data_IF_329904053779
#
_entry.id   IF_329904053779
#
_cell.length_a   1.000
_cell.length_b   1.000
_cell.length_c   1.000
_cell.angle_alpha   90.00
_cell.angle_beta   90.00
_cell.angle_gamma   90.00
#
_symmetry.space_group_name_H-M   'P 1'
#
loop_
_entity.id
_entity.type
_entity.pdbx_description
1 polymer ?
#
# COMPACT_ATOMS: atom_id res chain seq x y z
N UNK A 1 -31.48 -0.84 -3.09
CA UNK A 1 -30.55 -0.78 -2.50
C UNK A 1 -29.57 0.06 -3.37
N UNK A 2 -29.56 1.15 -3.53
CA UNK A 2 -28.22 1.59 -3.84
C UNK A 2 -26.83 1.43 -3.40
N UNK A 3 -26.05 0.46 -3.99
CA UNK A 3 -24.63 0.10 -3.30
C UNK A 3 -23.72 0.74 -3.53
N UNK A 4 -23.29 2.28 -2.98
CA UNK A 4 -22.84 3.11 -2.80
C UNK A 4 -21.03 2.77 -3.34
N UNK A 5 -20.50 2.33 -4.54
CA UNK A 5 -19.19 1.59 -4.95
C UNK A 5 -18.18 2.96 -4.32
N UNK A 6 -17.69 3.12 -3.18
CA UNK A 6 -17.11 4.18 -2.44
C UNK A 6 -15.82 3.59 -3.42
N UNK A 7 -15.21 4.77 -3.70
CA UNK A 7 -13.40 4.20 -4.10
C UNK A 7 -12.23 4.68 -3.06
N UNK A 8 -12.55 3.12 -2.47
CA UNK A 8 -12.03 3.04 -0.73
C UNK A 8 -10.19 3.57 -0.82
N UNK A 9 -9.98 3.29 -1.79
CA UNK A 9 -8.47 3.92 -1.64
C UNK A 9 -7.93 5.10 -1.63
N UNK A 10 -8.44 6.06 -2.08
CA UNK A 10 -8.40 7.96 -2.03
C UNK A 10 -8.25 7.69 -0.65
N UNK A 11 -9.45 7.05 0.11
CA UNK A 11 -9.77 7.34 1.82
C UNK A 11 -8.71 6.22 1.98
N UNK A 12 -8.19 5.56 1.80
CA UNK A 12 -6.90 4.57 2.48
C UNK A 12 -5.55 5.06 2.50
N UNK A 13 -5.32 6.08 1.20
CA UNK A 13 -4.23 7.06 1.13
C UNK A 13 -4.09 8.23 1.96
N UNK A 14 -5.37 8.74 1.76
CA UNK A 14 -5.51 9.66 2.99
C UNK A 14 -5.28 9.60 4.85
N UNK A 15 -5.73 8.15 5.36
CA UNK A 15 -5.49 7.96 6.26
C UNK A 15 -3.98 7.23 6.61
N UNK A 16 -3.80 6.84 5.77
CA UNK A 16 -2.45 6.60 5.91
C UNK A 16 -1.70 7.96 5.57
N UNK A 17 -1.30 8.65 4.79
CA UNK A 17 -0.78 9.65 5.06
C UNK A 17 -1.00 11.08 6.02
N UNK A 18 -1.84 10.64 6.83
CA UNK A 18 -2.06 11.11 8.10
C UNK A 18 -1.52 10.27 9.24
N UNK A 19 -1.60 9.38 8.89
CA UNK A 19 -1.09 8.35 9.99
C UNK A 19 0.75 8.64 10.04
N UNK A 20 1.28 8.21 8.69
CA UNK A 20 2.80 8.85 8.64
C UNK A 20 3.33 10.27 9.39
N UNK A 21 2.35 11.26 9.09
CA UNK A 21 2.75 12.83 9.77
C UNK A 21 2.71 12.69 11.14
N UNK A 22 1.97 12.22 11.46
CA UNK A 22 1.74 11.25 13.11
C UNK A 22 2.92 10.93 13.67
N UNK A 23 3.75 9.93 12.56
CA UNK A 23 4.68 8.89 13.06
C UNK A 23 5.56 10.09 12.80
N UNK A 24 6.16 10.69 12.35
CA UNK A 24 7.48 11.58 11.93
C UNK A 24 7.49 12.63 13.03
N UNK A 25 6.28 12.67 14.08
CA UNK A 25 6.74 13.90 15.46
C UNK A 25 7.34 12.91 16.61
N UNK A 26 7.42 11.57 16.52
CA UNK A 26 7.75 10.79 17.59
C UNK A 26 9.22 10.59 17.65
N UNK A 27 9.59 10.63 19.02
CA UNK A 27 11.06 10.37 19.37
C UNK A 27 11.66 9.11 19.14
N UNK A 28 12.31 9.10 18.92
CA UNK A 28 13.29 7.53 18.65
C UNK A 28 13.41 6.64 20.11
N UNK A 29 13.02 7.08 21.36
CA UNK A 29 12.29 6.34 21.87
C UNK A 29 11.00 6.18 22.33
N UNK A 30 10.19 6.88 21.55
CA UNK A 30 9.08 6.37 21.58
C UNK A 30 8.58 5.71 20.13
N UNK A 31 9.62 5.77 19.06
CA UNK A 31 9.76 4.56 18.55
C UNK A 31 9.75 3.06 19.21
N UNK A 32 10.93 3.07 20.17
CA UNK A 32 10.89 1.44 21.16
C UNK A 32 10.19 1.28 22.16
N UNK A 33 8.92 1.93 22.21
CA UNK A 33 7.84 1.80 23.12
C UNK A 33 7.62 0.75 22.73
N UNK A 34 6.67 -0.26 23.71
CA UNK A 34 5.69 -1.37 23.24
C UNK A 34 4.32 -0.21 23.08
N UNK A 35 3.60 -0.97 21.64
CA UNK A 35 2.47 -1.10 21.31
C UNK A 35 0.89 -1.71 21.74
N UNK A 36 -0.19 -1.43 21.63
CA UNK A 36 -1.11 -2.13 22.06
C UNK A 36 -0.73 -3.69 21.59
N UNK A 37 -0.55 -3.62 20.70
CA UNK A 37 -0.07 -5.11 20.35
C UNK A 37 1.41 -5.48 21.31
N UNK A 38 1.21 -5.86 22.70
CA UNK A 38 2.45 -5.66 23.45
C UNK A 38 3.29 -6.24 23.30
N UNK A 39 3.33 -7.74 22.42
CA UNK A 39 4.56 -8.16 21.39
C UNK A 39 5.30 -7.43 20.91
N UNK A 40 4.75 -6.20 19.99
CA UNK A 40 5.54 -5.45 19.25
C UNK A 40 5.93 -4.09 19.91
N UNK A 41 6.95 -3.39 19.60
CA UNK A 41 7.64 -1.82 19.48
C UNK A 41 6.34 -1.11 18.48
N UNK A 42 6.43 0.31 18.55
CA UNK A 42 5.82 1.15 17.70
C UNK A 42 6.40 1.00 16.16
N UNK A 43 7.85 0.63 16.18
CA UNK A 43 8.71 0.28 14.76
C UNK A 43 8.10 -0.74 14.17
N UNK A 44 8.00 -1.78 15.05
CA UNK A 44 7.30 -3.10 14.97
C UNK A 44 6.27 -2.80 14.16
N UNK A 45 5.27 -2.30 14.79
CA UNK A 45 4.12 -2.43 14.18
C UNK A 45 3.76 -1.86 12.64
N UNK A 46 4.95 -0.46 12.95
CA UNK A 46 4.95 0.20 11.19
C UNK A 46 5.29 -0.75 10.44
N UNK A 47 6.56 -1.44 10.60
CA UNK A 47 6.82 -2.39 9.59
C UNK A 47 6.15 -3.31 9.38
N UNK A 48 5.10 -3.96 10.04
CA UNK A 48 3.84 -4.88 10.12
C UNK A 48 3.30 -4.23 8.90
N UNK A 49 2.47 -2.94 8.90
CA UNK A 49 1.84 -2.41 7.91
C UNK A 49 2.42 -2.03 6.55
N UNK A 50 4.01 -1.95 6.87
CA UNK A 50 4.38 -1.74 5.17
C UNK A 50 4.94 -3.24 4.69
N UNK A 51 5.12 -4.27 5.50
CA UNK A 51 4.70 -5.60 4.86
C UNK A 51 3.17 -5.93 4.24
N UNK A 52 2.19 -5.25 4.79
CA UNK A 52 0.76 -5.79 4.41
C UNK A 52 0.32 -4.80 2.99
N UNK A 53 0.88 -3.70 3.42
CA UNK A 53 0.92 -3.07 1.99
C UNK A 53 1.89 -3.45 0.69
N UNK A 54 3.11 -4.49 0.95
CA UNK A 54 3.78 -4.13 0.15
C UNK A 54 3.63 -6.14 -0.99
N UNK A 55 3.11 -7.31 0.11
CA UNK A 55 2.53 -8.44 -0.23
C UNK A 55 1.73 -8.71 -0.48
N UNK A 56 1.98 -9.30 -1.91
CA UNK A 56 1.11 -9.88 -3.25
C UNK A 56 0.35 -11.41 -2.56
N UNK A 57 -0.70 -11.50 -2.59
CA UNK A 57 -1.49 -12.98 -2.05
C UNK A 57 -0.75 -14.42 -2.38
N UNK A 58 -0.14 -14.27 -3.44
CA UNK A 58 0.46 -15.59 -3.52
C UNK A 58 1.76 -15.35 -3.23
N UNK A 59 2.84 -14.29 -2.82
CA UNK A 59 4.35 -14.62 -2.15
C UNK A 59 3.78 -14.77 -0.38
N UNK A 60 2.65 -14.02 -0.17
CA UNK A 60 2.06 -14.50 1.34
C UNK A 60 1.53 -15.91 1.60
N UNK A 61 0.64 -16.78 0.79
CA UNK A 61 0.58 -18.12 0.79
C UNK A 61 1.93 -18.71 0.83
N UNK A 62 2.46 -18.65 -0.30
CA UNK A 62 4.46 -19.33 -0.04
C UNK A 62 4.86 -18.78 1.12
N UNK A 63 5.40 -17.77 1.82
CA UNK A 63 5.60 -17.32 3.30
C UNK A 63 4.87 -18.05 4.26
N UNK A 64 3.62 -18.56 4.71
CA UNK A 64 2.93 -18.90 5.67
C UNK A 64 3.04 -20.52 5.20
N UNK A 65 2.81 -20.94 3.90
CA UNK A 65 3.39 -22.48 3.67
C UNK A 65 4.82 -22.81 4.71
N UNK A 66 5.91 -22.02 4.08
CA UNK A 66 6.99 -21.59 4.80
C UNK A 66 7.27 -21.61 5.75
N UNK A 67 6.32 -21.33 6.88
CA UNK A 67 6.00 -20.85 8.25
C UNK A 67 5.58 -21.83 8.49
N UNK A 68 4.83 -23.35 8.38
CA UNK A 68 4.44 -24.41 8.71
C UNK A 68 3.11 -24.03 8.95
N UNK A 69 2.50 -23.12 8.35
CA UNK A 69 0.99 -22.49 9.17
C UNK A 69 1.30 -21.50 10.39
N UNK A 70 2.26 -21.27 11.02
CA UNK A 70 3.23 -20.17 12.38
C UNK A 70 2.83 -18.95 11.63
N UNK A 71 1.39 -18.00 11.90
CA UNK A 71 1.51 -16.44 11.32
C UNK A 71 2.58 -15.95 12.14
N UNK A 72 2.92 -16.52 13.41
CA UNK A 72 3.80 -15.53 14.45
C UNK A 72 5.43 -15.58 13.53
N UNK A 73 5.58 -16.61 12.86
CA UNK A 73 7.10 -17.08 12.33
C UNK A 73 6.99 -16.42 10.55
N UNK A 74 5.85 -16.32 10.36
CA UNK A 74 5.62 -15.55 8.72
C UNK A 74 5.82 -13.70 9.19
N UNK A 75 5.00 -13.53 10.59
CA UNK A 75 5.35 -12.28 10.70
C UNK A 75 6.84 -11.89 11.63
N UNK A 76 7.10 -12.63 12.36
CA UNK A 76 8.99 -12.15 12.36
C UNK A 76 9.68 -12.43 11.57
N UNK A 77 9.26 -12.62 10.07
CA UNK A 77 10.54 -12.64 8.61
C UNK A 77 9.69 -11.36 7.94
N UNK A 78 8.77 -11.15 7.91
CA UNK A 78 8.32 -10.05 7.17
C UNK A 78 8.33 -8.62 8.21
N UNK A 79 8.34 -8.71 9.40
CA UNK A 79 9.05 -7.51 10.36
C UNK A 79 10.58 -7.20 9.83
N UNK A 80 11.23 -8.29 9.88
CA UNK A 80 12.47 -7.81 10.00
C UNK A 80 12.99 -7.75 7.80
N UNK A 81 12.43 -8.47 7.29
CA UNK A 81 12.44 -7.66 6.02
C UNK A 81 12.05 -6.02 5.47
N UNK A 82 11.14 -5.36 6.61
CA UNK A 82 10.72 -4.30 6.29
C UNK A 82 11.05 -3.23 7.21
N UNK A 83 11.84 -3.48 8.51
CA UNK A 83 12.25 -3.12 9.21
C UNK A 83 13.55 -1.97 9.00
N UNK A 84 13.72 -0.75 8.54
CA UNK A 84 15.10 -0.22 8.58
C UNK A 84 15.95 -0.22 9.08
N UNK A 85 17.37 0.39 9.65
CA UNK A 85 18.78 0.26 10.51
C UNK A 85 18.32 1.37 11.24
N UNK A 86 17.14 2.39 11.03
CA UNK A 86 16.48 3.04 12.12
C UNK A 86 14.89 2.94 12.22
N UNK A 87 13.89 3.41 13.26
CA UNK A 87 13.22 4.73 13.11
C UNK A 87 12.66 5.03 11.81
N UNK A 88 13.36 6.03 11.48
CA UNK A 88 13.52 7.29 10.33
C UNK A 88 13.26 6.19 9.08
N UNK A 89 14.29 5.03 8.98
CA UNK A 89 13.99 4.30 7.39
C UNK A 89 12.89 3.58 7.31
N UNK A 90 12.59 2.91 8.41
CA UNK A 90 10.88 2.45 8.69
C UNK A 90 9.99 3.09 8.13
N UNK A 91 10.46 4.73 8.72
CA UNK A 91 8.84 5.44 8.31
C UNK A 91 9.22 5.95 6.85
N UNK A 92 10.02 6.16 5.99
CA UNK A 92 10.16 6.35 5.10
C UNK A 92 9.98 4.87 4.04
N UNK A 93 10.04 3.82 3.99
CA UNK A 93 9.58 2.76 3.22
C UNK A 93 8.04 2.70 4.02
N UNK A 94 7.27 3.19 5.31
CA UNK A 94 6.05 3.55 5.25
C UNK A 94 5.65 4.31 4.49
N UNK A 95 5.99 5.68 4.14
CA UNK A 95 5.61 6.60 3.30
C UNK A 95 5.55 6.14 1.85
N UNK A 96 6.45 5.73 1.44
CA UNK A 96 6.20 5.01 0.21
C UNK A 96 5.57 3.74 -0.22
N UNK A 97 4.75 3.03 0.86
CA UNK A 97 3.90 2.11 0.60
C UNK A 97 2.81 2.94 0.84
N UNK A 98 2.26 3.98 1.60
CA UNK A 98 1.29 4.49 1.80
C UNK A 98 0.19 5.04 0.33
N UNK A 99 1.08 5.36 -0.44
CA UNK A 99 0.59 5.70 -1.75
C UNK A 99 0.42 4.43 -2.97
N UNK A 100 1.07 3.45 -2.62
CA UNK A 100 0.58 2.00 -3.37
C UNK A 100 -0.63 1.68 -3.35
N UNK A 101 -1.36 1.94 -4.43
CA UNK A 101 -2.90 1.40 -4.68
C UNK A 101 -2.91 -0.03 -5.18
N UNK A 102 -3.93 -0.82 -4.72
CA UNK A 102 -3.81 -1.82 -5.20
C UNK A 102 -5.17 -2.02 -6.38
N UNK A 103 -5.53 -1.02 -7.70
CA UNK A 103 -6.43 -0.84 -8.27
C UNK A 103 -6.93 -2.17 -8.73
N UNK A 104 -8.23 -2.40 -8.31
CA UNK A 104 -9.10 -3.30 -8.79
C UNK A 104 -8.41 -3.63 -10.21
N UNK A 105 -8.42 -4.92 -10.12
CA UNK A 105 -7.85 -5.28 -11.65
C UNK A 105 -9.39 -5.78 -12.18
N UNK A 106 -9.01 -4.54 -13.23
CA UNK A 106 -10.43 -4.26 -14.36
C UNK A 106 -11.08 -2.75 -13.67
N UNK A 107 -10.58 -1.79 -13.25
CA UNK A 107 -11.55 -0.65 -13.47
C UNK A 107 -10.52 -0.04 -14.15
N UNK A 108 -11.00 -0.25 -15.47
CA UNK A 108 -10.14 1.15 -16.34
C UNK A 108 -10.79 2.16 -16.30
N UNK A 109 -10.63 3.41 -15.51
CA UNK A 109 -10.93 4.76 -15.62
C UNK A 109 -11.39 5.38 -17.05
N UNK A 110 -12.44 5.41 -17.52
CA UNK A 110 -13.13 6.20 -18.55
C UNK A 110 -13.23 7.77 -17.28
N UNK A 111 -12.51 8.47 -17.96
CA UNK A 111 -12.19 9.96 -17.53
C UNK A 111 -13.77 10.58 -17.95
N UNK A 112 -14.06 11.32 -16.65
CA UNK A 112 -15.41 11.92 -16.52
C UNK A 112 -15.49 13.05 -16.87
N UNK A 113 -14.44 13.80 -17.82
CA UNK A 113 -14.37 14.74 -18.22
C UNK A 113 -14.21 14.98 -20.01
N UNK A 114 -15.36 15.61 -20.26
CA UNK A 114 -15.54 16.17 -21.49
C UNK A 114 -14.28 16.95 -22.31
N UNK A 115 -13.70 16.53 -23.19
CA UNK A 115 -12.38 17.55 -23.64
C UNK A 115 -10.97 16.90 -23.49
N UNK A 116 -10.56 16.63 -23.74
CA UNK A 116 -9.21 16.40 -24.19
C UNK A 116 -8.31 14.70 -23.21
N UNK A 117 -7.95 13.60 -23.96
CA UNK A 117 -7.24 12.85 -23.36
C UNK A 117 -6.20 13.52 -23.64
N UNK A 118 -5.56 13.63 -22.57
CA UNK A 118 -3.92 13.80 -22.52
C UNK A 118 -2.93 12.35 -22.97
N UNK A 119 -2.01 12.12 -24.18
CA UNK A 119 -1.88 11.28 -24.07
C UNK A 119 -0.49 10.83 -22.69
N UNK A 120 -0.24 9.83 -22.05
CA UNK A 120 1.03 9.66 -20.73
C UNK A 120 2.04 9.65 -22.30
N UNK A 121 3.08 10.42 -21.43
CA UNK A 121 4.41 10.78 -22.16
C UNK A 121 5.36 9.80 -22.34
N UNK A 122 5.01 8.49 -22.16
CA UNK A 122 5.94 7.50 -22.35
C UNK A 122 5.27 5.79 -22.58
N UNK A 123 5.49 5.53 -24.01
CA UNK A 123 4.97 4.21 -24.54
C UNK A 123 3.67 3.54 -24.91
N UNK A 124 3.40 4.69 -25.97
CA UNK A 124 2.20 3.60 -26.49
C UNK A 124 2.68 2.52 -27.41
N UNK A 125 2.11 1.37 -27.21
CA UNK A 125 2.86 0.00 -27.59
C UNK A 125 1.97 0.08 -29.55
N UNK A 126 3.30 -0.21 -30.26
CA UNK A 126 2.79 0.01 -31.36
C UNK A 126 1.92 -1.33 -31.92
N UNK A 127 0.44 -0.64 -32.00
CA UNK A 127 -0.98 -1.63 -32.19
C UNK A 127 -2.06 -1.33 -31.40
N UNK A 128 -1.23 0.27 -31.96
CA UNK A 128 -3.13 1.36 -31.47
C UNK A 128 -3.41 1.81 -32.53
N UNK A 129 -4.87 1.11 -33.27
CA UNK A 129 -5.86 1.12 -34.00
C UNK A 129 -7.01 0.95 -33.49
N UNK A 130 -7.10 2.27 -32.99
CA UNK A 130 -8.91 3.02 -32.34
C UNK A 130 -9.76 3.84 -32.40
N UNK A 131 -10.29 3.99 -33.52
CA UNK A 131 -11.12 5.38 -33.02
C UNK A 131 -12.18 5.05 -32.00
N UNK A 132 -12.14 6.16 -31.38
CA UNK A 132 -13.57 6.27 -30.32
C UNK A 132 -15.04 6.09 -31.26
N UNK A 133 -15.59 5.53 -30.90
CA UNK A 133 -17.57 5.73 -31.37
C UNK A 133 -18.10 7.07 -30.90
N UNK A 134 -17.88 7.78 -32.36
CA UNK A 134 -19.16 8.73 -32.02
C UNK A 134 -20.59 8.19 -31.78
N UNK A 135 -20.93 8.75 -31.05
CA UNK A 135 -22.36 8.54 -30.65
C UNK A 135 -23.25 9.30 -31.68
N UNK A 136 -24.07 8.95 -32.90
CA UNK A 136 -25.37 9.71 -32.86
C UNK A 136 -26.30 9.74 -31.70
#
# INVERSE_FOLDING_TARGET
>A
MTTVTTDLWPLIHTERAALAADLATLSDQQWEARSLCTAWTVEQTVAHLVAGASIGPLRWFRSVLGARGSFDRHNARRLAEHRGATSAETLARFGTGSTAGRARRGQWRCGSARSSCTAPTSGAPSGWSGTCPSRR
#
